data_IF_574572011098
#
_entry.id   IF_574572011098
#
_cell.length_a   1.000
_cell.length_b   1.000
_cell.length_c   1.000
_cell.angle_alpha   90.00
_cell.angle_beta   90.00
_cell.angle_gamma   90.00
#
_symmetry.space_group_name_H-M   'P 1'
#
loop_
_entity.id
_entity.type
_entity.pdbx_description
1 polymer ?
#
# COMPACT_ATOMS: atom_id res chain seq x y z
N UNK A 1 -27.19 11.43 24.52
CA UNK A 1 -26.22 11.00 23.79
C UNK A 1 -25.16 11.06 23.51
N UNK A 2 -24.58 10.21 23.40
CA UNK A 2 -22.91 10.35 23.32
C UNK A 2 -22.49 10.75 21.99
N UNK A 3 -21.85 12.08 21.62
CA UNK A 3 -20.85 12.55 20.16
C UNK A 3 -20.10 10.91 20.01
N UNK A 4 -20.02 10.80 18.62
CA UNK A 4 -19.18 9.96 17.99
C UNK A 4 -18.83 10.92 16.29
N UNK A 5 -17.31 10.64 16.59
CA UNK A 5 -17.15 10.96 15.12
C UNK A 5 -16.77 9.97 13.84
N UNK A 6 -17.27 10.29 13.23
CA UNK A 6 -16.26 9.07 11.86
C UNK A 6 -15.72 9.86 10.52
N UNK A 7 -15.11 9.56 10.26
CA UNK A 7 -13.85 10.12 9.08
C UNK A 7 -13.26 8.74 8.53
N UNK A 8 -13.65 9.20 7.07
CA UNK A 8 -13.03 8.09 5.93
C UNK A 8 -12.23 8.99 5.00
N UNK A 9 -11.12 9.29 4.95
CA UNK A 9 -10.55 10.12 3.95
C UNK A 9 -10.40 9.20 2.56
N UNK A 10 -10.46 7.87 2.38
CA UNK A 10 -10.12 7.40 1.16
C UNK A 10 -11.37 7.63 0.13
N UNK A 11 -11.19 8.08 -1.24
CA UNK A 11 -11.91 8.15 -1.78
C UNK A 11 -12.06 6.65 -2.70
N UNK A 12 -13.24 6.13 -2.64
CA UNK A 12 -13.89 4.88 -3.02
C UNK A 12 -14.27 4.57 -3.80
N UNK A 13 -13.83 4.14 -5.06
CA UNK A 13 -14.75 3.67 -6.47
C UNK A 13 -15.20 2.44 -6.41
N UNK A 14 -16.32 1.88 -6.39
CA UNK A 14 -17.03 0.49 -6.21
C UNK A 14 -18.03 0.28 -7.84
N UNK A 15 -18.13 -0.81 -8.31
CA UNK A 15 -18.49 -1.52 -9.70
C UNK A 15 -17.66 -2.04 -10.38
N UNK A 16 -18.53 -2.84 -11.37
CA UNK A 16 -17.94 -3.79 -12.42
C UNK A 16 -17.28 -2.34 -13.32
N UNK A 17 -15.50 -2.96 -13.26
CA UNK A 17 -14.46 -2.12 -14.03
C UNK A 17 -14.22 -0.90 -13.10
N UNK A 18 -14.37 -0.65 -11.89
CA UNK A 18 -13.81 0.55 -11.32
C UNK A 18 -12.53 0.48 -11.56
N UNK A 19 -12.02 -0.08 -11.42
CA UNK A 19 -10.38 0.03 -12.04
C UNK A 19 -10.10 1.05 -13.01
N UNK A 20 -10.24 0.58 -14.11
CA UNK A 20 -10.56 1.79 -15.11
C UNK A 20 -10.71 3.50 -14.84
N UNK A 21 -11.42 3.67 -13.68
CA UNK A 21 -11.29 4.79 -12.83
C UNK A 21 -9.77 5.53 -12.79
N UNK A 22 -9.28 4.31 -12.62
CA UNK A 22 -7.45 5.04 -11.94
C UNK A 22 -6.68 5.73 -13.54
N UNK A 23 -7.03 5.52 -14.19
CA UNK A 23 -6.72 6.32 -15.66
C UNK A 23 -7.26 7.45 -15.41
N UNK A 24 -7.89 8.24 -14.22
CA UNK A 24 -8.51 9.57 -14.42
C UNK A 24 -8.50 10.08 -12.53
N UNK A 25 -7.62 9.24 -12.03
CA UNK A 25 -7.22 9.27 -10.94
C UNK A 25 -6.16 10.79 -10.82
N UNK A 26 -6.72 11.54 -9.63
CA UNK A 26 -4.88 12.59 -9.52
C UNK A 26 -3.97 12.14 -8.68
N UNK A 27 -3.24 11.14 -9.39
CA UNK A 27 -1.69 10.67 -9.05
C UNK A 27 -0.87 11.79 -9.73
N UNK A 28 0.20 11.90 -8.66
CA UNK A 28 1.64 12.42 -8.65
C UNK A 28 2.27 11.78 -10.71
N UNK A 29 2.78 12.67 -11.47
CA UNK A 29 3.39 12.52 -12.60
C UNK A 29 4.58 11.57 -12.29
N UNK A 30 4.96 10.78 -12.94
CA UNK A 30 6.10 9.62 -13.02
C UNK A 30 5.73 8.30 -12.90
N UNK A 31 6.63 7.47 -12.20
CA UNK A 31 6.27 6.10 -11.83
C UNK A 31 5.38 5.69 -10.38
N UNK A 32 4.47 4.35 -10.99
CA UNK A 32 4.10 4.24 -9.66
C UNK A 32 4.40 2.66 -9.60
N UNK A 33 4.64 2.35 -8.37
CA UNK A 33 4.91 0.70 -7.38
C UNK A 33 3.70 -0.31 -7.70
N UNK A 34 3.34 -0.97 -8.28
CA UNK A 34 2.64 -2.03 -7.84
C UNK A 34 3.17 -2.80 -7.01
N UNK A 35 2.44 -2.95 -5.70
CA UNK A 35 3.07 -4.15 -4.74
C UNK A 35 1.70 -5.15 -4.63
N UNK A 36 2.19 -6.39 -4.90
CA UNK A 36 1.67 -7.58 -4.79
C UNK A 36 2.24 -8.57 -4.10
N UNK A 37 1.49 -9.91 -3.77
CA UNK A 37 1.94 -11.11 -3.34
C UNK A 37 1.11 -12.51 -3.61
N UNK A 38 2.06 -13.56 -3.83
CA UNK A 38 0.98 -14.64 -4.25
C UNK A 38 1.10 -14.06 -5.88
N UNK A 39 0.76 -16.32 -6.30
CA UNK A 39 1.02 -16.05 -7.93
C UNK A 39 -0.64 -15.68 -8.47
N UNK A 40 -1.35 -15.78 -7.23
CA UNK A 40 -2.91 -15.82 -8.00
C UNK A 40 -2.88 -14.10 -9.27
N UNK A 41 -2.95 -12.98 -8.52
CA UNK A 41 -2.98 -11.56 -9.01
C UNK A 41 -2.03 -11.47 -10.48
N UNK A 42 -1.13 -12.14 -10.73
CA UNK A 42 -0.16 -12.37 -11.58
C UNK A 42 -0.70 -13.06 -12.93
N UNK A 43 -1.14 -14.29 -12.31
CA UNK A 43 -1.74 -15.62 -13.27
C UNK A 43 -3.15 -15.14 -14.01
N UNK A 44 -4.18 -14.43 -12.84
CA UNK A 44 -5.56 -13.89 -13.37
C UNK A 44 -4.99 -12.38 -14.33
N UNK A 45 -3.73 -11.72 -14.42
CA UNK A 45 -3.45 -11.02 -14.84
C UNK A 45 -4.08 -9.91 -14.40
N UNK A 46 -4.37 -9.51 -13.24
CA UNK A 46 -4.31 -8.59 -12.25
C UNK A 46 -3.58 -7.18 -12.14
N UNK A 47 -1.86 -7.84 -12.39
CA UNK A 47 -1.13 -6.71 -12.29
C UNK A 47 -1.07 -5.98 -13.65
N UNK A 48 -0.96 -6.66 -14.90
CA UNK A 48 -1.00 -6.55 -16.23
C UNK A 48 -2.39 -5.33 -16.49
N UNK A 49 -3.60 -5.88 -16.16
CA UNK A 49 -4.46 -4.92 -16.32
C UNK A 49 -4.60 -3.51 -15.81
N UNK A 50 -3.62 -3.59 -14.50
CA UNK A 50 -3.64 -2.19 -13.94
C UNK A 50 -2.37 -1.72 -13.98
N UNK A 51 -1.40 -2.18 -14.40
CA UNK A 51 -0.22 -1.27 -15.25
C UNK A 51 -0.64 -0.73 -16.71
N UNK A 52 -1.46 -1.47 -17.63
CA UNK A 52 -1.64 -0.87 -18.64
C UNK A 52 -2.96 0.65 -18.55
N UNK A 53 -3.76 0.11 -17.19
CA UNK A 53 -4.56 1.27 -17.04
C UNK A 53 -3.76 2.78 -16.97
N UNK A 54 -2.67 2.43 -15.67
CA UNK A 54 -2.01 3.20 -15.52
C UNK A 54 -0.64 3.74 -17.02
N UNK A 55 -0.41 3.25 -17.52
CA UNK A 55 0.41 3.45 -18.58
C UNK A 55 -0.42 4.31 -19.85
N UNK A 56 -1.82 3.70 -19.70
CA UNK A 56 -2.83 4.65 -20.49
C UNK A 56 -2.99 6.13 -20.03
N UNK A 57 -2.68 5.94 -18.57
CA UNK A 57 -2.66 7.35 -18.16
C UNK A 57 -1.72 8.44 -17.96
N UNK A 58 -0.73 8.07 -18.93
CA UNK A 58 0.51 8.27 -19.03
C UNK A 58 1.89 7.89 -18.01
N UNK A 59 1.63 6.79 -16.90
CA UNK A 59 3.05 6.54 -16.02
C UNK A 59 3.41 5.59 -16.42
N UNK A 60 4.56 5.43 -15.71
CA UNK A 60 5.65 4.36 -15.92
C UNK A 60 4.67 3.40 -14.65
N UNK A 61 5.81 2.20 -14.26
CA UNK A 61 5.51 1.35 -13.68
C UNK A 61 6.26 0.49 -13.36
N UNK A 62 6.56 0.12 -12.20
CA UNK A 62 7.37 -1.23 -11.67
C UNK A 62 6.42 -1.91 -10.70
N UNK A 63 6.83 -3.29 -10.48
CA UNK A 63 6.25 -4.46 -9.90
C UNK A 63 6.85 -4.93 -8.42
N UNK A 64 6.40 -5.01 -7.43
CA UNK A 64 7.18 -5.81 -6.52
C UNK A 64 6.07 -6.83 -6.05
N UNK A 65 6.17 -8.65 -6.43
CA UNK A 65 5.48 -9.13 -6.30
C UNK A 65 5.83 -10.74 -5.12
N UNK A 66 6.41 -9.83 -4.28
CA UNK A 66 6.53 -10.85 -3.00
C UNK A 66 6.53 -10.57 -1.69
N UNK A 67 5.23 -9.77 -1.34
CA UNK A 67 4.46 -9.99 -0.54
C UNK A 67 4.15 -11.27 -0.01
N UNK A 68 4.54 -11.24 1.28
CA UNK A 68 3.89 -13.41 1.75
C UNK A 68 2.60 -12.78 2.54
N UNK A 69 1.72 -13.69 3.26
CA UNK A 69 0.93 -13.78 3.93
C UNK A 69 1.50 -13.31 4.93
N UNK A 70 0.63 -12.61 5.93
CA UNK A 70 1.49 -11.68 7.02
C UNK A 70 2.87 -10.42 6.61
N UNK A 71 2.54 -9.92 6.32
CA UNK A 71 3.82 -9.46 5.56
C UNK A 71 4.27 -8.78 6.58
N UNK A 72 5.82 -8.31 6.46
CA UNK A 72 6.81 -8.52 7.08
C UNK A 72 7.39 -7.06 6.93
N UNK A 73 8.57 -7.00 7.79
CA UNK A 73 8.92 -5.81 8.10
C UNK A 73 9.83 -5.61 6.80
N UNK A 74 10.72 -7.04 6.51
CA UNK A 74 11.44 -7.12 5.76
C UNK A 74 11.13 -6.76 4.42
N UNK A 75 9.98 -7.36 3.74
CA UNK A 75 9.00 -7.01 2.59
C UNK A 75 8.93 -5.40 2.50
N UNK A 76 8.78 -4.36 3.66
CA UNK A 76 8.43 -3.17 3.53
C UNK A 76 9.61 -2.50 3.41
N UNK A 77 10.93 -2.75 4.13
CA UNK A 77 12.30 -2.30 3.77
C UNK A 77 12.45 -2.51 2.64
N UNK A 78 12.35 -3.64 1.83
CA UNK A 78 12.88 -3.98 0.28
C UNK A 78 11.63 -3.05 -0.46
N UNK A 79 10.50 -2.89 -0.55
CA UNK A 79 9.76 -1.84 -1.03
C UNK A 79 9.93 -0.22 -0.65
N UNK A 80 10.27 -0.10 0.83
CA UNK A 80 10.74 1.54 0.49
C UNK A 80 11.74 1.75 0.05
N UNK A 81 12.65 1.00 -0.15
CA UNK A 81 14.33 1.11 -0.67
C UNK A 81 14.25 0.92 -1.94
N UNK A 82 13.35 0.32 -3.13
CA UNK A 82 13.05 0.37 -4.11
C UNK A 82 12.27 1.75 -4.60
N UNK A 83 11.16 1.93 -3.15
CA UNK A 83 10.68 3.44 -3.66
C UNK A 83 11.70 4.77 -4.02
N UNK A 84 12.31 4.33 -2.95
CA UNK A 84 13.38 5.95 -3.27
C UNK A 84 14.33 5.27 -4.41
N UNK A 85 14.89 4.22 -4.59
CA UNK A 85 15.95 4.17 -5.87
C UNK A 85 15.94 4.38 -6.97
N UNK A 86 13.79 3.86 -7.22
CA UNK A 86 13.13 4.56 -8.96
C UNK A 86 12.29 5.30 -8.16
N UNK A 87 12.70 6.49 -7.70
CA UNK A 87 11.90 7.80 -7.41
C UNK A 87 10.49 7.64 -7.86
N UNK A 88 9.74 6.32 -6.80
CA UNK A 88 8.52 5.92 -7.29
C UNK A 88 7.54 7.19 -6.64
N UNK A 89 6.49 7.48 -7.55
CA UNK A 89 5.73 8.67 -6.96
C UNK A 89 4.49 8.27 -6.24
N UNK A 90 4.32 7.71 -6.87
CA UNK A 90 2.58 6.96 -5.80
C UNK A 90 2.84 4.77 -5.93
N UNK A 91 2.11 4.55 -4.90
CA UNK A 91 2.31 3.08 -4.78
C UNK A 91 0.70 2.74 -5.39
N UNK A 92 0.99 1.26 -5.48
CA UNK A 92 -0.86 0.80 -5.84
C UNK A 92 -0.03 -1.10 -4.76
N UNK A 93 -1.10 -0.60 -4.36
CA UNK A 93 -1.73 -2.13 -3.00
C UNK A 93 -2.60 -2.53 -3.91
N UNK A 94 -2.08 -4.08 -4.83
CA UNK A 94 -2.99 -5.12 -5.22
C UNK A 94 -3.33 -6.10 -4.28
N UNK A 95 -4.42 -6.99 -4.24
CA UNK A 95 -4.67 -7.98 -3.71
C UNK A 95 -5.32 -7.84 -2.33
N UNK A 96 -4.54 -9.03 -1.25
CA UNK A 96 -5.39 -8.82 -0.23
C UNK A 96 -5.10 -7.99 0.93
N UNK A 97 -5.51 -8.00 2.40
CA UNK A 97 -4.82 -7.08 3.09
C UNK A 97 -3.21 -6.97 3.29
N UNK A 98 -2.48 -8.27 3.30
CA UNK A 98 -1.17 -8.34 2.78
C UNK A 98 -0.76 -7.03 2.65
N UNK A 99 -1.13 -7.23 0.72
CA UNK A 99 -0.35 -6.48 -0.62
C UNK A 99 -0.54 -4.77 0.00
N UNK A 100 -1.68 -4.79 0.35
CA UNK A 100 -2.30 -3.48 0.99
C UNK A 100 -1.48 -2.86 2.04
N UNK A 101 -1.22 -3.55 3.39
CA UNK A 101 -0.60 -3.12 4.60
C UNK A 101 0.44 -3.30 3.88
N UNK A 102 1.43 -3.77 3.54
CA UNK A 102 2.54 -3.48 3.10
C UNK A 102 3.02 -1.95 2.42
N UNK A 103 1.87 -1.80 1.26
CA UNK A 103 2.34 -0.63 0.78
C UNK A 103 1.35 0.40 1.69
N UNK A 104 1.31 0.54 2.33
CA UNK A 104 0.49 1.58 2.98
C UNK A 104 1.90 1.82 3.89
N UNK A 105 2.43 1.05 4.54
CA UNK A 105 3.52 1.09 5.71
C UNK A 105 5.35 1.62 4.60
N UNK A 106 5.15 1.03 3.18
CA UNK A 106 6.50 0.90 2.36
C UNK A 106 6.29 2.49 2.02
N UNK A 107 4.85 3.34 1.41
CA UNK A 107 4.89 4.64 1.20
C UNK A 107 4.88 5.78 2.28
N UNK A 108 4.98 5.24 3.72
CA UNK A 108 4.94 5.96 4.83
C UNK A 108 6.96 6.16 4.63
N UNK A 109 7.48 4.59 5.12
CA UNK A 109 8.91 4.43 4.81
C UNK A 109 9.93 5.28 3.46
N UNK A 110 9.03 5.54 2.40
CA UNK A 110 9.61 6.03 1.29
C UNK A 110 10.00 7.17 1.73
N UNK A 111 9.63 8.07 2.65
CA UNK A 111 9.31 9.61 2.69
C UNK A 111 9.68 10.00 4.21
N UNK A 112 10.11 8.92 4.93
CA UNK A 112 10.70 9.17 6.38
C UNK A 112 11.92 8.18 7.16
N UNK A 113 12.61 8.35 7.77
CA UNK A 113 13.66 8.14 8.21
C UNK A 113 13.70 6.91 8.94
N UNK A 114 14.51 5.96 9.38
CA UNK A 114 14.64 4.65 10.31
C UNK A 114 13.91 3.67 9.64
N UNK A 115 13.16 3.07 10.87
CA UNK A 115 12.56 1.95 10.41
C UNK A 115 11.41 1.80 11.08
N UNK A 116 10.21 0.70 9.91
CA UNK A 116 8.81 1.00 10.08
C UNK A 116 8.52 0.47 11.51
N UNK A 117 9.41 0.05 12.50
CA UNK A 117 9.35 -0.61 13.63
C UNK A 117 9.22 0.36 15.22
N UNK A 118 10.26 1.26 14.10
CA UNK A 118 10.57 2.83 15.01
C UNK A 118 8.68 3.74 15.19
N UNK A 119 8.25 3.37 13.86
CA UNK A 119 6.63 4.24 13.83
C UNK A 119 5.29 3.10 14.73
N UNK A 120 6.07 1.80 14.63
CA UNK A 120 4.83 0.76 15.63
C UNK A 120 4.43 1.23 16.89
N UNK A 121 3.21 1.27 17.40
CA UNK A 121 2.56 1.62 18.10
C UNK A 121 2.30 0.53 19.55
N UNK A 122 3.08 0.08 20.01
CA UNK A 122 2.32 -1.46 20.73
C UNK A 122 3.52 -2.26 20.85
N UNK A 123 3.65 -2.89 21.48
CA UNK A 123 5.53 -4.25 21.99
C UNK A 123 6.29 -3.58 21.80
N UNK A 124 7.34 -4.00 21.11
CA UNK A 124 8.45 -3.39 21.22
C UNK A 124 8.74 -2.36 20.14
N UNK A 125 7.48 -1.87 19.38
CA UNK A 125 7.45 -0.71 18.68
C UNK A 125 8.14 0.47 19.24
N UNK A 126 8.96 1.67 18.27
CA UNK A 126 9.22 2.53 19.31
C UNK A 126 8.46 3.63 19.50
N UNK A 127 6.80 4.07 19.14
CA UNK A 127 6.17 4.46 19.05
C UNK A 127 6.50 6.21 18.28
N UNK A 128 7.26 5.97 16.97
CA UNK A 128 8.21 7.63 16.89
C UNK A 128 6.56 8.24 15.91
N UNK A 129 6.84 9.31 15.99
CA UNK A 129 6.18 10.23 15.47
C UNK A 129 5.91 10.41 13.43
N UNK A 130 5.08 10.08 12.78
CA UNK A 130 5.22 10.43 11.41
C UNK A 130 5.50 11.94 11.27
N UNK A 131 6.56 12.33 10.68
CA UNK A 131 6.91 13.52 10.17
C UNK A 131 6.72 14.42 8.85
N UNK A 132 6.57 13.31 7.87
CA UNK A 132 6.24 13.52 6.41
C UNK A 132 5.32 12.76 5.71
N UNK A 133 4.58 13.42 5.02
CA UNK A 133 3.60 12.43 4.42
C UNK A 133 4.21 11.35 3.56
N UNK A 134 3.06 10.42 3.83
CA UNK A 134 3.64 9.04 3.02
C UNK A 134 3.09 9.24 1.50
N UNK A 135 4.16 8.86 0.77
CA UNK A 135 3.35 8.32 -1.05
C UNK A 135 1.82 8.09 -1.24
N UNK A 136 0.78 8.86 -2.12
CA UNK A 136 0.17 8.47 -2.17
C UNK A 136 -0.04 6.98 -2.43
N UNK A 137 -1.38 6.27 -1.87
CA UNK A 137 -1.96 4.82 -1.86
C UNK A 137 -3.15 4.73 -2.53
N UNK A 138 -2.51 3.92 -4.06
CA UNK A 138 -4.15 2.99 -4.23
C UNK A 138 -4.46 2.11 -3.83
N UNK A 139 -5.37 1.56 -3.22
CA UNK A 139 -5.99 0.01 -2.52
C UNK A 139 -6.34 -0.45 -3.60
N UNK A 140 -6.19 -1.65 -4.18
CA UNK A 140 -7.02 -2.35 -5.09
C UNK A 140 -7.44 -3.61 -4.53
N UNK A 141 -8.34 -4.25 -3.63
CA UNK A 141 -8.51 -5.20 -3.27
C UNK A 141 -9.25 -6.05 -4.08
N UNK A 142 -8.26 -7.77 -3.35
CA UNK A 142 -9.22 -8.84 -4.39
C UNK A 142 -9.20 -9.59 -3.38
N UNK A 143 -9.47 -9.57 -2.19
CA UNK A 143 -10.34 -10.15 -1.29
C UNK A 143 -11.29 -9.47 -0.37
N UNK A 144 -12.23 -9.91 -0.30
CA UNK A 144 -13.74 -9.39 0.78
C UNK A 144 -12.70 -9.80 2.69
N UNK A 145 -13.20 -8.44 3.50
CA UNK A 145 -13.65 -8.59 4.43
C UNK A 145 -12.00 -7.89 5.51
N UNK A 146 -11.19 -7.74 4.79
CA UNK A 146 -10.15 -7.22 5.84
C UNK A 146 -10.26 -5.38 6.13
N UNK A 147 -11.08 -4.54 5.04
CA UNK A 147 -11.26 -3.44 5.34
C UNK A 147 -9.84 -2.37 4.92
N UNK A 148 -8.90 -3.07 5.08
CA UNK A 148 -7.57 -2.31 4.75
C UNK A 148 -7.67 -1.17 3.76
N UNK A 149 -8.40 -1.22 3.10
CA UNK A 149 -8.27 -0.61 1.92
C UNK A 149 -9.06 1.02 2.38
N UNK A 150 -10.23 0.84 3.53
CA UNK A 150 -10.68 1.68 3.62
C UNK A 150 -10.22 2.68 5.06
N UNK A 151 -9.36 1.85 5.67
CA UNK A 151 -8.47 2.52 7.10
C UNK A 151 -7.62 3.22 6.73
N UNK A 152 -7.19 3.30 7.99
CA UNK A 152 -5.46 4.26 7.88
C UNK A 152 -4.07 3.25 8.83
N UNK A 153 -4.75 1.92 8.98
CA UNK A 153 -3.91 1.11 10.09
C UNK A 153 -3.03 0.31 8.91
N UNK A 154 -1.95 -0.74 9.34
CA UNK A 154 -1.16 -1.46 8.98
C UNK A 154 -1.04 -2.85 9.85
N UNK A 155 -1.14 -3.98 9.13
CA UNK A 155 -0.71 -5.30 10.37
C UNK A 155 0.04 -5.75 9.61
N UNK A 156 1.82 -5.78 10.24
CA UNK A 156 2.94 -6.18 9.88
C UNK A 156 3.65 -6.94 10.50
N UNK A 157 4.48 -7.57 10.59
CA UNK A 157 5.13 -9.30 11.40
C UNK A 157 6.51 -8.56 11.45
N UNK A 158 7.14 -8.44 12.35
CA UNK A 158 8.64 -8.72 12.90
C UNK A 158 8.74 -9.22 13.68
N UNK A 159 9.53 -10.86 13.57
CA UNK A 159 10.17 -11.73 13.90
C UNK A 159 8.73 -12.38 14.19
N UNK A 160 8.41 -12.70 15.76
CA UNK A 160 7.31 -13.53 16.34
C UNK A 160 6.03 -12.26 16.56
N UNK A 161 6.32 -11.38 17.11
CA UNK A 161 5.23 -10.12 17.07
C UNK A 161 4.47 -9.67 15.49
N UNK A 162 3.28 -9.56 15.55
CA UNK A 162 2.65 -9.11 14.73
C UNK A 162 1.70 -8.04 15.61
N UNK A 163 1.71 -6.86 15.30
CA UNK A 163 1.36 -5.54 15.77
C UNK A 163 0.82 -4.41 14.24
N UNK A 164 -0.23 -3.93 14.30
CA UNK A 164 -0.86 -2.68 13.91
C UNK A 164 -0.77 -1.54 14.17
N UNK A 165 -0.10 -1.07 12.83
CA UNK A 165 0.61 0.53 13.58
C UNK A 165 -0.09 1.40 12.27
#
# INVERSE_FOLDING_TARGET
MDIFSFYMPPRLFFGNGAVRKLAKARLPEGCGLIITGGTSTTRLGYVDRVADVLRQAGHETAVYNKVQPNPTIEGVRECAALCRAAHISFIVGLGGGSSIDTAKAAAVMATNDGDWWDYVHGGTGGGKRIANAGLPVVAIPTTAGTGTEADPFTVITNGEEKIGG
#
